data_IF_783815036639
#
_entry.id   IF_783815036639
#
_cell.length_a   1.000
_cell.length_b   1.000
_cell.length_c   1.000
_cell.angle_alpha   90.00
_cell.angle_beta   90.00
_cell.angle_gamma   90.00
#
_symmetry.space_group_name_H-M   'P 1'
#
loop_
_entity.id
_entity.type
_entity.pdbx_description
1 polymer ?
#
# COMPACT_ATOMS: atom_id res chain seq x y z
N UNK A 1 13.24 1.46 7.90
CA UNK A 1 13.34 1.77 6.05
C UNK A 1 12.22 2.80 6.13
N UNK A 2 11.83 3.51 5.19
CA UNK A 2 11.09 4.51 5.15
C UNK A 2 10.00 4.00 4.42
N UNK A 3 8.83 4.70 4.63
CA UNK A 3 7.68 4.51 3.63
C UNK A 3 6.91 5.39 2.96
N UNK A 4 7.58 6.68 3.00
CA UNK A 4 7.61 8.05 2.88
C UNK A 4 6.92 8.36 1.43
N UNK A 5 7.77 7.68 0.47
CA UNK A 5 7.49 7.80 -1.18
C UNK A 5 6.50 7.01 -1.54
N UNK A 6 6.31 5.74 -0.90
CA UNK A 6 5.02 4.99 -0.77
C UNK A 6 3.86 5.74 -0.71
N UNK A 7 3.83 6.84 0.43
CA UNK A 7 2.46 6.99 0.89
C UNK A 7 2.43 7.96 0.65
N UNK A 8 3.53 9.01 -0.30
CA UNK A 8 3.00 10.04 -1.38
C UNK A 8 2.89 9.72 -2.27
N UNK A 9 3.23 8.91 -2.91
CA UNK A 9 2.68 8.05 -3.92
C UNK A 9 1.35 8.02 -4.01
N UNK A 10 0.64 6.84 -3.23
CA UNK A 10 -0.91 6.74 -3.54
C UNK A 10 -1.91 7.98 -2.91
N UNK A 11 -1.56 8.95 -2.62
CA UNK A 11 -2.05 10.49 -2.01
C UNK A 11 -2.27 11.06 -3.67
N UNK A 12 -0.96 10.93 -4.04
CA UNK A 12 -0.78 12.07 -5.52
C UNK A 12 -1.90 11.23 -6.74
N UNK A 13 -2.00 9.65 -6.89
CA UNK A 13 -2.31 9.13 -7.29
C UNK A 13 -3.81 8.65 -7.07
N UNK A 14 -4.65 8.91 -5.82
CA UNK A 14 -5.72 9.20 -5.45
C UNK A 14 -6.12 7.50 -5.54
N UNK A 15 -5.14 6.69 -5.16
CA UNK A 15 -5.70 5.38 -5.24
C UNK A 15 -5.42 4.84 -3.62
N UNK A 16 -5.99 5.55 -2.46
CA UNK A 16 -5.78 5.24 -1.38
C UNK A 16 -6.84 4.33 -1.01
N UNK A 17 -8.26 3.97 -1.53
CA UNK A 17 -9.48 3.24 -1.49
C UNK A 17 -8.84 1.56 -1.97
N UNK A 18 -8.05 2.10 -2.97
CA UNK A 18 -7.76 0.51 -3.77
C UNK A 18 -6.20 -0.25 -3.25
N UNK A 19 -5.23 0.89 -2.32
CA UNK A 19 -4.57 0.49 -1.52
C UNK A 19 -5.08 -0.20 -0.44
N UNK A 20 -5.68 0.45 0.24
CA UNK A 20 -6.69 -0.33 1.72
C UNK A 20 -7.24 -1.67 1.09
N UNK A 21 -7.94 -1.99 0.17
CA UNK A 21 -8.90 -3.24 -0.23
C UNK A 21 -7.26 -4.31 -0.76
N UNK A 22 -6.38 -3.36 -1.24
CA UNK A 22 -5.41 -4.59 -1.29
C UNK A 22 -4.50 -4.63 -0.48
N UNK A 23 -4.16 -4.14 0.91
CA UNK A 23 -3.47 -4.13 2.26
C UNK A 23 -4.80 -5.10 2.86
N UNK A 24 -5.81 -5.37 2.66
CA UNK A 24 -6.49 -5.77 3.44
C UNK A 24 -6.61 -7.51 3.62
N UNK A 25 -6.99 -7.40 1.83
CA UNK A 25 -7.08 -8.85 1.08
C UNK A 25 -6.25 -9.82 1.47
N UNK A 26 -4.87 -8.78 1.04
CA UNK A 26 -3.40 -9.75 1.34
C UNK A 26 -2.79 -10.08 2.66
N UNK A 27 -3.47 -9.65 3.60
CA UNK A 27 -2.93 -9.98 5.05
C UNK A 27 -3.06 -11.18 5.28
N UNK A 28 -1.90 -11.69 5.74
CA UNK A 28 -1.73 -12.90 6.32
C UNK A 28 -1.15 -12.78 7.63
N UNK A 29 -1.48 -13.04 8.98
CA UNK A 29 -1.12 -12.53 10.49
C UNK A 29 -0.55 -11.19 10.39
N UNK A 30 0.86 -10.97 10.85
CA UNK A 30 1.59 -9.93 10.68
C UNK A 30 2.49 -9.75 8.90
N UNK A 31 2.39 -10.17 8.24
CA UNK A 31 2.25 -10.60 7.41
C UNK A 31 1.60 -9.51 6.00
N UNK A 32 2.16 -8.67 5.32
CA UNK A 32 1.04 -8.31 4.14
C UNK A 32 2.25 -8.40 2.85
N UNK A 33 1.98 -9.02 1.96
CA UNK A 33 2.16 -9.41 0.61
C UNK A 33 1.22 -8.63 -0.51
N UNK A 34 2.09 -7.58 -0.93
CA UNK A 34 1.38 -6.68 -2.61
C UNK A 34 2.34 -6.86 -3.53
N UNK A 35 1.76 -6.75 -4.66
CA UNK A 35 2.16 -7.03 -6.05
C UNK A 35 1.99 -5.71 -6.80
N UNK A 36 3.40 -5.26 -6.78
CA UNK A 36 3.30 -3.88 -8.10
C UNK A 36 3.78 -4.43 -9.38
N UNK A 37 2.51 -3.70 -10.40
CA UNK A 37 3.59 -3.92 -11.96
C UNK A 37 5.04 -3.05 -11.90
N UNK A 38 5.78 -3.72 -11.98
CA UNK A 38 7.43 -3.47 -12.47
C UNK A 38 7.50 -2.26 -13.72
N UNK A 39 6.93 -2.46 -14.68
CA UNK A 39 6.77 -1.32 -15.57
C UNK A 39 6.58 -0.26 -15.56
N UNK A 40 5.16 -0.27 -14.54
CA UNK A 40 4.54 1.74 -13.94
C UNK A 40 5.59 1.61 -13.05
N UNK A 41 6.04 0.81 -12.30
CA UNK A 41 7.42 1.22 -11.01
C UNK A 41 8.02 2.07 -11.53
N UNK A 42 8.60 1.90 -12.85
CA UNK A 42 10.11 2.53 -14.00
C UNK A 42 9.52 4.04 -13.70
N UNK A 43 8.52 4.39 -13.89
CA UNK A 43 7.78 5.58 -13.85
C UNK A 43 7.16 6.43 -12.68
N UNK A 44 7.94 5.74 -11.45
CA UNK A 44 6.81 6.07 -10.27
C UNK A 44 6.06 6.20 -10.14
N UNK A 45 5.27 5.12 -10.89
CA UNK A 45 3.73 4.79 -10.69
C UNK A 45 3.23 3.95 -9.58
N UNK A 46 2.55 3.76 -8.95
CA UNK A 46 2.09 2.61 -8.17
C UNK A 46 0.98 1.80 -8.81
N UNK A 47 0.91 0.89 -9.46
CA UNK A 47 -0.11 -0.55 -10.10
C UNK A 47 -0.08 -1.37 -9.36
N UNK A 48 -1.22 -1.63 -8.50
CA UNK A 48 -1.42 -3.00 -8.25
C UNK A 48 -1.56 -4.04 -8.43
N UNK A 49 -1.46 -5.32 -9.03
CA UNK A 49 -1.25 -6.13 -9.61
C UNK A 49 -1.59 -7.54 -9.25
N UNK A 50 -2.35 -8.67 -10.23
CA UNK A 50 -1.91 -9.91 -9.36
C UNK A 50 -0.75 -10.73 -9.44
N UNK A 51 -0.33 -11.82 -8.75
CA UNK A 51 1.17 -12.33 -8.58
C UNK A 51 1.63 -13.08 -10.05
N UNK A 52 0.39 -13.35 -10.84
CA UNK A 52 0.74 -13.99 -12.14
C UNK A 52 0.68 -13.26 -13.33
N UNK A 53 0.98 -11.67 -13.01
CA UNK A 53 1.19 -10.34 -13.61
C UNK A 53 2.59 -10.52 -14.88
N UNK A 54 1.57 -10.26 -16.29
CA UNK A 54 2.75 -10.39 -17.23
C UNK A 54 4.25 -9.17 -17.22
N UNK A 55 5.40 -10.12 -17.69
CA UNK A 55 6.44 -9.90 -16.87
C UNK A 55 7.40 -9.66 -15.60
N UNK A 56 6.48 -10.56 -14.74
CA UNK A 56 6.78 -10.62 -13.23
C UNK A 56 6.28 -9.32 -12.20
N UNK A 57 5.47 -9.12 -11.59
CA UNK A 57 5.49 -8.09 -10.68
C UNK A 57 6.23 -8.43 -9.44
N UNK A 58 6.58 -6.44 -9.42
CA UNK A 58 7.55 -6.71 -7.81
C UNK A 58 6.36 -7.18 -6.71
N UNK A 59 6.86 -7.64 -5.96
CA UNK A 59 6.63 -8.62 -4.57
C UNK A 59 6.96 -7.81 -3.97
N UNK A 60 6.08 -7.30 -2.65
CA UNK A 60 6.80 -6.34 -1.65
C UNK A 60 5.61 -6.83 -0.50
N UNK A 61 6.92 -7.38 0.29
CA UNK A 61 6.40 -8.12 1.57
C UNK A 61 6.38 -6.96 2.98
N UNK A 62 5.25 -7.10 3.65
CA UNK A 62 5.40 -6.05 4.89
C UNK A 62 5.49 -6.79 6.11
N UNK A 63 6.67 -6.65 7.31
CA UNK A 63 6.38 -7.18 8.29
C UNK A 63 6.37 -6.22 8.97
N UNK A 64 5.38 -6.73 10.18
CA UNK A 64 5.10 -6.03 11.13
C UNK A 64 5.38 -6.36 12.35
N UNK A 65 6.02 -5.66 13.04
CA UNK A 65 7.03 -5.55 14.00
C UNK A 65 6.48 -4.60 15.51
N UNK A 66 6.32 -4.74 16.54
CA UNK A 66 4.83 -4.02 17.53
C UNK A 66 4.98 -2.88 16.93
N UNK A 67 4.24 -3.22 16.09
CA UNK A 67 3.01 -2.28 15.35
C UNK A 67 1.59 -3.55 15.02
N UNK A 68 0.36 -3.00 15.64
CA UNK A 68 -1.08 -3.61 14.60
C UNK A 68 -1.44 -3.49 13.56
N UNK A 69 -1.83 -3.94 12.51
CA UNK A 69 -2.34 -4.02 10.93
C UNK A 69 -3.56 -3.19 11.15
N UNK A 70 -4.11 -2.53 12.10
CA UNK A 70 -4.87 -1.86 11.94
C UNK A 70 -3.93 -0.24 11.73
N UNK A 71 -3.14 -0.22 12.88
CA UNK A 71 -2.37 1.03 12.88
C UNK A 71 -1.36 1.44 11.43
N UNK A 72 -0.78 0.11 11.13
CA UNK A 72 -0.01 0.10 9.64
C UNK A 72 -0.94 0.44 8.76
N UNK A 73 -2.56 0.10 8.16
CA UNK A 73 -3.37 -0.05 7.74
C UNK A 73 -3.96 1.86 7.76
N UNK A 74 -4.11 2.68 8.58
CA UNK A 74 -4.67 3.53 8.67
C UNK A 74 -3.03 4.86 8.29
N UNK A 75 -2.26 4.33 8.83
CA UNK A 75 -0.83 4.90 8.28
C UNK A 75 -0.52 5.23 6.98
N UNK A 76 -0.47 3.60 6.23
CA UNK A 76 -0.40 3.67 4.44
C UNK A 76 -1.80 4.02 3.96
N UNK A 77 -2.51 3.65 3.95
CA UNK A 77 -3.92 3.68 3.44
C UNK A 77 -5.08 3.61 4.17
N UNK A 78 -5.12 5.44 4.98
CA UNK A 78 -6.14 5.80 5.06
C UNK A 78 -7.37 5.67 5.02
N UNK A 79 -8.56 6.01 6.26
CA UNK A 79 -9.94 5.61 5.39
C UNK A 79 -9.72 7.25 4.80
N UNK A 80 -11.48 7.16 3.45
CA UNK A 80 -11.80 8.42 2.58
C UNK A 80 -12.61 8.87 2.73
N UNK A 81 -13.39 10.21 2.33
CA UNK A 81 -14.61 10.91 1.99
C UNK A 81 -13.97 11.86 0.87
N UNK A 82 -14.59 11.43 -0.29
CA UNK A 82 -14.46 11.81 -1.14
C UNK A 82 -13.20 12.26 -2.27
N UNK A 83 -12.49 11.39 -1.47
CA UNK A 83 -11.13 10.65 -2.08
C UNK A 83 -9.92 11.79 -1.38
N UNK A 84 -10.20 11.97 -0.17
CA UNK A 84 -9.66 12.71 0.93
C UNK A 84 -9.60 12.16 2.03
N UNK A 85 -8.36 11.72 2.77
CA UNK A 85 -8.14 10.72 4.01
C UNK A 85 -8.87 11.68 4.78
N UNK A 86 -9.84 10.88 5.84
CA UNK A 86 -10.58 11.07 7.25
C UNK A 86 -9.37 11.58 8.23
N UNK A 87 -8.84 10.83 8.24
CA UNK A 87 -7.31 11.11 9.27
C UNK A 87 -6.50 10.47 8.96
N UNK A 88 -5.03 11.23 9.37
CA UNK A 88 -3.95 11.01 8.89
C UNK A 88 -3.28 10.58 9.98
N UNK A 89 -2.40 9.50 10.52
CA UNK A 89 -1.21 8.98 11.16
C UNK A 89 -0.14 9.30 10.90
N UNK A 90 0.93 10.60 11.82
CA UNK A 90 2.36 10.83 10.86
C UNK A 90 3.35 9.83 10.89
N UNK A 91 3.02 8.66 12.18
CA UNK A 91 4.20 7.65 12.68
C UNK A 91 3.72 6.47 13.34
N UNK A 92 4.82 5.05 12.76
CA UNK A 92 3.98 4.15 13.40
C UNK A 92 4.75 3.82 14.90
#
# INVERSE_FOLDING_TARGET
RDLHTLRELLRKQKILDTARTEFLRNRMGNEITVYFNKQTATVSRINFCEEDAVLSPLRVTFRLFGVSFQKFLDFIAPETKDGKPIKEIEEL
#
